data_IF_583464742256
#
_entry.id   IF_583464742256
#
_cell.length_a   1.000
_cell.length_b   1.000
_cell.length_c   1.000
_cell.angle_alpha   90.00
_cell.angle_beta   90.00
_cell.angle_gamma   90.00
#
_symmetry.space_group_name_H-M   'P 1'
#
loop_
_entity.id
_entity.type
_entity.pdbx_description
1 polymer ?
#
# COMPACT_ATOMS: atom_id res chain seq x y z
N UNK A 1 -61.46 15.21 6.82
CA UNK A 1 -61.57 13.92 6.71
C UNK A 1 -60.39 13.34 6.34
N UNK A 2 -59.85 12.93 7.68
CA UNK A 2 -58.17 12.23 7.49
C UNK A 2 -57.82 11.24 6.72
N UNK A 3 -57.61 10.98 5.81
CA UNK A 3 -56.68 9.61 4.46
C UNK A 3 -55.56 9.24 5.26
N UNK A 4 -55.42 8.09 6.21
CA UNK A 4 -54.55 7.21 6.38
C UNK A 4 -53.83 6.81 4.88
N UNK A 5 -52.95 7.32 4.69
CA UNK A 5 -51.91 6.75 3.64
C UNK A 5 -51.11 5.67 4.48
N UNK A 6 -51.16 4.12 3.97
CA UNK A 6 -50.62 2.91 4.37
C UNK A 6 -49.47 2.91 4.22
N UNK A 7 -48.49 2.41 5.46
CA UNK A 7 -46.55 2.42 5.48
C UNK A 7 -46.83 1.27 4.50
N UNK A 8 -46.42 0.93 3.15
CA UNK A 8 -46.00 -0.35 2.40
C UNK A 8 -44.78 -0.59 2.77
N UNK A 9 -44.21 -1.03 3.94
CA UNK A 9 -42.90 -1.66 4.03
C UNK A 9 -42.51 -2.21 2.68
N UNK A 10 -41.33 -2.34 1.65
CA UNK A 10 -41.22 -3.41 1.05
C UNK A 10 -40.12 -3.98 1.76
N UNK A 11 -40.79 -5.62 1.65
CA UNK A 11 -40.38 -6.62 2.40
C UNK A 11 -38.41 -6.54 1.33
N UNK A 12 -37.35 -6.51 2.17
CA UNK A 12 -36.34 -6.68 1.65
C UNK A 12 -36.26 -8.37 1.52
N UNK A 13 -36.25 -9.14 -0.01
CA UNK A 13 -35.74 -10.16 -0.10
C UNK A 13 -34.81 -10.59 0.07
N UNK A 14 -34.05 -10.75 1.13
CA UNK A 14 -32.89 -11.65 1.20
C UNK A 14 -32.11 -12.35 0.23
N UNK A 15 -31.97 -12.36 -0.94
CA UNK A 15 -31.33 -13.27 -1.50
C UNK A 15 -30.43 -13.79 -0.77
N UNK A 16 -30.79 -15.43 -0.45
CA UNK A 16 -29.60 -16.72 -0.35
C UNK A 16 -29.01 -16.38 -1.63
N UNK A 17 -27.36 -16.45 -1.29
CA UNK A 17 -26.08 -16.85 -2.37
C UNK A 17 -26.77 -17.80 -3.00
N UNK A 18 -26.69 -17.89 -4.03
CA UNK A 18 -27.23 -19.21 -4.85
C UNK A 18 -25.73 -20.34 -4.45
N UNK A 19 -25.50 -21.07 -4.23
CA UNK A 19 -24.43 -22.01 -3.83
C UNK A 19 -24.01 -22.57 -5.47
N UNK A 20 -23.01 -21.75 -5.54
CA UNK A 20 -22.32 -22.38 -6.80
C UNK A 20 -22.32 -23.89 -7.08
N UNK A 21 -21.92 -24.54 -8.06
CA UNK A 21 -21.55 -25.69 -7.88
C UNK A 21 -20.09 -26.00 -7.24
N UNK A 22 -19.73 -26.84 -6.95
CA UNK A 22 -18.77 -26.75 -5.71
C UNK A 22 -17.26 -27.54 -6.59
N UNK A 23 -17.09 -28.19 -7.23
CA UNK A 23 -16.17 -28.16 -8.13
C UNK A 23 -15.35 -26.79 -8.97
N UNK A 24 -16.75 -26.13 -9.28
CA UNK A 24 -15.97 -24.99 -9.74
C UNK A 24 -15.61 -24.12 -9.01
N UNK A 25 -15.68 -23.96 -7.66
CA UNK A 25 -15.36 -23.27 -6.55
C UNK A 25 -14.34 -23.66 -6.36
N UNK A 26 -13.75 -24.79 -6.19
CA UNK A 26 -12.77 -25.50 -5.85
C UNK A 26 -12.07 -25.55 -7.03
N UNK A 27 -12.50 -25.79 -8.06
CA UNK A 27 -10.92 -24.93 -9.13
C UNK A 27 -10.79 -23.59 -9.40
N UNK A 28 -11.81 -23.02 -8.84
CA UNK A 28 -11.33 -21.32 -8.59
C UNK A 28 -10.49 -21.21 -7.86
N UNK A 29 -10.29 -21.85 -6.51
CA UNK A 29 -9.46 -21.55 -5.41
C UNK A 29 -7.72 -22.19 -5.64
N UNK A 30 -8.22 -23.32 -6.48
CA UNK A 30 -6.68 -24.38 -6.30
C UNK A 30 -6.12 -24.07 -7.52
N UNK A 31 -6.65 -22.84 -8.61
CA UNK A 31 -5.57 -22.57 -10.26
C UNK A 31 -6.49 -21.13 -11.12
N UNK A 32 -7.58 -21.12 -10.29
CA UNK A 32 -8.52 -19.70 -10.89
C UNK A 32 -8.40 -18.70 -10.37
N UNK A 33 -7.44 -18.69 -9.21
CA UNK A 33 -7.73 -17.15 -8.04
C UNK A 33 -6.51 -16.54 -8.47
N UNK A 34 -6.58 -15.27 -8.82
CA UNK A 34 -5.19 -14.58 -9.32
C UNK A 34 -4.99 -13.16 -8.36
N UNK A 35 -6.06 -12.88 -7.35
CA UNK A 35 -5.44 -12.03 -6.41
C UNK A 35 -5.16 -10.93 -6.72
N UNK A 36 -5.70 -10.35 -7.83
CA UNK A 36 -6.09 -9.00 -8.37
C UNK A 36 -5.79 -8.00 -7.26
N UNK A 37 -7.26 -8.15 -6.30
CA UNK A 37 -8.05 -7.57 -5.12
C UNK A 37 -6.60 -7.51 -4.05
N UNK A 38 -5.41 -8.35 -3.65
CA UNK A 38 -4.74 -8.25 -3.00
C UNK A 38 -3.35 -6.32 -3.18
N UNK A 39 -3.38 -6.32 -4.39
CA UNK A 39 -2.37 -4.98 -4.67
C UNK A 39 -3.58 -3.99 -4.93
N UNK A 40 -4.81 -4.26 -4.93
CA UNK A 40 -5.17 -2.45 -5.09
C UNK A 40 -5.61 -1.54 -3.84
N UNK A 41 -5.24 -2.01 -2.63
CA UNK A 41 -5.15 -0.91 -1.52
C UNK A 41 -4.23 -0.17 -1.54
N UNK A 42 -2.84 -0.19 -2.50
CA UNK A 42 -1.74 0.63 -2.58
C UNK A 42 -2.26 1.68 -3.61
N UNK A 43 -3.76 1.58 -4.01
CA UNK A 43 -4.09 2.52 -4.97
C UNK A 43 -4.96 3.59 -4.30
N UNK A 44 -4.92 3.36 -2.76
CA UNK A 44 -5.52 4.25 -1.79
C UNK A 44 -4.26 5.13 -1.15
N UNK A 45 -2.78 4.85 -1.53
CA UNK A 45 -1.58 5.49 -0.89
C UNK A 45 -1.16 6.85 -1.90
N UNK A 46 -1.79 7.65 -1.19
CA UNK A 46 -1.11 9.34 -2.10
C UNK A 46 0.41 8.93 -2.17
N UNK A 47 1.00 9.28 -3.80
CA UNK A 47 2.05 9.27 -3.66
C UNK A 47 2.70 10.48 -3.49
N UNK A 48 3.69 10.62 -2.72
CA UNK A 48 4.14 11.96 -2.04
C UNK A 48 4.35 12.66 -3.45
N UNK A 49 4.65 14.10 -3.16
CA UNK A 49 4.84 15.34 -4.17
C UNK A 49 6.66 15.63 -3.44
N UNK A 50 7.55 14.91 -4.16
CA UNK A 50 8.97 15.04 -4.34
C UNK A 50 9.87 16.08 -5.14
N UNK A 51 10.25 16.98 -4.57
CA UNK A 51 10.98 17.99 -5.93
C UNK A 51 12.47 16.95 -5.72
N UNK A 52 13.21 17.46 -6.91
CA UNK A 52 14.51 17.56 -6.99
C UNK A 52 15.54 17.60 -5.76
N UNK A 53 15.09 19.05 -4.85
CA UNK A 53 15.31 19.52 -3.62
C UNK A 53 15.19 19.88 -3.71
N UNK A 54 15.15 20.46 -2.24
CA UNK A 54 14.31 21.63 -1.00
C UNK A 54 15.17 22.16 -0.53
N UNK A 55 15.21 23.38 -0.94
CA UNK A 55 16.02 24.87 -0.32
C UNK A 55 15.97 25.30 1.16
N UNK A 56 14.32 24.82 1.56
CA UNK A 56 14.22 25.48 2.64
C UNK A 56 13.48 24.46 4.15
N UNK A 57 13.88 24.46 5.33
CA UNK A 57 13.27 23.78 6.36
C UNK A 57 11.85 23.67 6.27
N UNK A 58 11.22 24.48 5.88
CA UNK A 58 9.83 24.23 5.44
C UNK A 58 9.34 23.24 4.22
N UNK A 59 10.12 23.18 3.71
CA UNK A 59 10.15 22.29 1.90
C UNK A 59 10.81 20.98 2.68
N UNK A 60 11.46 20.84 3.27
CA UNK A 60 12.02 19.58 3.96
C UNK A 60 11.42 18.79 4.57
N UNK A 61 10.74 19.45 5.69
CA UNK A 61 9.27 19.28 6.56
C UNK A 61 8.20 18.62 5.79
N UNK A 62 7.60 19.19 4.74
CA UNK A 62 6.77 18.90 3.89
C UNK A 62 6.91 17.64 3.25
N UNK A 63 7.95 17.61 2.35
CA UNK A 63 8.76 16.16 1.89
C UNK A 63 8.36 14.98 2.52
N UNK A 64 9.13 15.30 3.92
CA UNK A 64 9.25 13.72 4.37
C UNK A 64 7.93 13.82 5.45
N UNK A 65 7.23 14.61 5.65
CA UNK A 65 5.81 14.58 6.48
C UNK A 65 4.87 13.63 5.22
N UNK A 66 5.15 13.92 4.14
CA UNK A 66 4.52 13.36 3.11
C UNK A 66 4.70 11.54 2.62
N UNK A 67 6.22 11.71 2.68
CA UNK A 67 6.81 10.41 2.58
C UNK A 67 6.33 9.66 4.05
N UNK A 68 6.86 9.78 4.45
CA UNK A 68 6.08 9.26 6.28
C UNK A 68 4.47 8.85 5.98
N UNK A 69 3.46 9.86 5.57
CA UNK A 69 2.30 9.08 5.25
C UNK A 69 2.12 7.93 4.51
N UNK A 70 2.88 8.47 3.52
CA UNK A 70 3.01 7.52 1.91
C UNK A 70 3.17 5.52 2.60
N UNK A 71 4.74 6.28 3.55
CA UNK A 71 5.29 4.84 3.79
C UNK A 71 4.28 3.69 4.87
N UNK A 72 3.68 4.39 5.92
CA UNK A 72 2.37 4.17 6.71
C UNK A 72 1.34 3.24 5.82
N UNK A 73 0.84 4.02 5.07
CA UNK A 73 0.03 3.58 4.14
C UNK A 73 0.61 1.96 3.48
N UNK A 74 1.75 2.33 2.58
CA UNK A 74 2.39 1.21 2.40
C UNK A 74 2.58 0.04 3.23
N UNK A 75 3.22 0.11 4.33
CA UNK A 75 3.58 -0.74 5.88
C UNK A 75 2.17 -1.13 5.88
N UNK A 76 0.70 -0.93 6.36
CA UNK A 76 -0.50 -1.27 6.25
C UNK A 76 -0.33 -2.19 5.36
N UNK A 77 -0.20 -2.30 3.77
CA UNK A 77 -0.84 -2.73 2.78
C UNK A 77 0.04 -4.12 2.94
N UNK A 78 1.50 -3.92 3.12
CA UNK A 78 2.42 -5.32 3.30
C UNK A 78 2.14 -5.90 4.59
N UNK A 79 1.81 -5.10 6.28
CA UNK A 79 1.19 -6.14 6.71
C UNK A 79 0.08 -6.59 6.46
N UNK A 80 -1.00 -6.34 6.11
CA UNK A 80 -2.29 -7.19 5.66
C UNK A 80 -2.20 -8.31 5.04
N UNK A 81 -0.93 -8.39 4.00
CA UNK A 81 -0.66 -9.40 3.19
C UNK A 81 0.05 -10.55 4.12
N UNK A 82 0.81 -10.02 5.31
CA UNK A 82 1.56 -11.31 5.72
C UNK A 82 1.39 -12.52 5.75
N UNK A 83 2.48 -13.61 5.29
CA UNK A 83 2.35 -14.48 4.85
C UNK A 83 1.77 -15.56 5.96
N UNK A 84 2.45 -14.57 7.21
CA UNK A 84 1.94 -15.67 8.34
C UNK A 84 0.04 -15.81 8.43
N UNK A 85 -0.38 -15.14 8.50
CA UNK A 85 -1.71 -15.54 8.05
C UNK A 85 -2.05 -16.85 7.53
N UNK A 86 -1.54 -17.50 6.29
CA UNK A 86 -1.81 -18.55 5.58
C UNK A 86 -2.98 -18.62 4.72
N UNK A 87 -2.50 -17.76 3.80
CA UNK A 87 -3.65 -17.42 2.65
C UNK A 87 -4.66 -18.59 2.26
N UNK A 88 -4.36 -19.61 2.46
CA UNK A 88 -5.49 -20.81 2.28
C UNK A 88 -7.01 -20.16 3.37
N UNK A 89 -6.69 -19.84 4.32
CA UNK A 89 -7.67 -19.13 5.62
C UNK A 89 -8.76 -18.26 4.53
N UNK A 90 -8.06 -17.32 3.14
CA UNK A 90 -9.03 -16.49 2.50
C UNK A 90 -10.25 -17.29 1.24
N UNK A 91 -9.75 -18.53 1.39
CA UNK A 91 -10.89 -19.87 0.90
C UNK A 91 -11.99 -19.79 1.89
N UNK A 92 -13.28 -19.61 1.08
CA UNK A 92 -15.06 -19.65 1.90
C UNK A 92 -14.89 -21.20 2.99
N UNK A 93 -14.87 -21.07 4.20
CA UNK A 93 -14.86 -22.38 4.97
C UNK A 93 -16.25 -23.20 4.41
N UNK A 94 -17.14 -22.93 3.27
CA UNK A 94 -18.10 -23.68 2.79
C UNK A 94 -17.31 -24.27 1.63
N UNK A 95 -15.99 -23.94 1.08
CA UNK A 95 -15.31 -24.08 -0.27
C UNK A 95 -14.10 -25.50 0.50
N UNK A 96 -14.09 -24.87 1.66
CA UNK A 96 -12.58 -25.44 2.28
C UNK A 96 -13.47 -27.01 2.59
N UNK A 97 -14.41 -27.02 3.27
CA UNK A 97 -14.97 -28.39 3.63
C UNK A 97 -15.58 -29.17 2.68
N UNK A 98 -15.94 -28.98 1.57
CA UNK A 98 -15.95 -29.45 0.51
C UNK A 98 -15.10 -30.33 -0.34
N UNK A 99 -13.36 -29.72 0.10
CA UNK A 99 -12.21 -30.45 -0.53
C UNK A 99 -11.73 -31.20 0.34
N UNK A 100 -10.90 -32.30 0.04
CA UNK A 100 -10.14 -33.43 0.04
C UNK A 100 -9.08 -32.87 0.27
N UNK A 101 -7.99 -33.75 1.16
CA UNK A 101 -6.84 -33.33 1.39
C UNK A 101 -5.84 -32.86 0.15
N UNK A 102 -5.95 -33.91 -1.26
CA UNK A 102 -5.44 -33.06 -2.25
C UNK A 102 -5.72 -31.81 -2.76
N UNK A 103 -6.82 -31.43 -2.76
CA UNK A 103 -7.57 -30.29 -2.89
C UNK A 103 -7.05 -29.05 -2.23
N UNK A 104 -6.94 -29.19 -0.79
CA UNK A 104 -7.04 -28.27 0.06
C UNK A 104 -5.65 -27.81 -0.34
N UNK A 105 -4.37 -29.21 -0.32
CA UNK A 105 -2.86 -29.23 -0.64
C UNK A 105 -2.87 -28.20 -1.99
N UNK A 106 -3.48 -28.35 -3.00
CA UNK A 106 -3.07 -27.77 -4.11
C UNK A 106 -3.76 -26.27 -4.09
N UNK A 107 -4.89 -25.56 -3.24
CA UNK A 107 -5.43 -25.04 -2.62
C UNK A 107 -4.03 -24.07 -1.67
N UNK A 108 -3.40 -24.45 -0.86
CA UNK A 108 -2.64 -23.88 -0.46
C UNK A 108 -1.41 -23.41 -0.91
N UNK A 109 -1.20 -24.46 -1.67
CA UNK A 109 0.59 -23.79 -3.02
C UNK A 109 0.08 -22.81 -3.61
N UNK A 110 -1.18 -22.63 -4.97
CA UNK A 110 -1.89 -21.74 -5.49
C UNK A 110 -2.33 -20.40 -4.72
N UNK A 111 -2.51 -20.62 -3.62
CA UNK A 111 -2.61 -19.05 -3.04
C UNK A 111 -1.21 -18.94 -2.33
N UNK A 112 -0.72 -19.35 -1.47
CA UNK A 112 1.56 -18.76 -1.47
C UNK A 112 1.81 -18.33 -2.72
N UNK A 113 1.56 -19.25 -3.66
CA UNK A 113 2.21 -18.60 -4.87
C UNK A 113 1.68 -16.80 -4.95
N UNK A 114 0.25 -16.58 -5.39
CA UNK A 114 -0.75 -15.99 -5.36
C UNK A 114 -0.41 -14.66 -4.66
N UNK A 115 0.02 -14.93 -3.42
CA UNK A 115 -0.05 -13.66 -2.57
C UNK A 115 1.74 -12.98 -2.35
N UNK A 116 2.64 -14.39 -2.78
CA UNK A 116 4.13 -14.28 -2.76
C UNK A 116 3.88 -13.18 -4.04
N UNK A 117 3.50 -13.85 -5.63
CA UNK A 117 2.61 -12.42 -6.55
C UNK A 117 2.75 -11.45 -6.11
N UNK A 118 1.87 -11.11 -5.22
CA UNK A 118 1.13 -9.65 -5.00
C UNK A 118 1.82 -8.96 -4.29
N UNK A 119 3.17 -9.68 -3.50
CA UNK A 119 3.76 -9.00 -2.37
C UNK A 119 4.89 -8.17 -3.33
N UNK A 120 5.78 -8.80 -3.99
CA UNK A 120 6.45 -8.69 -5.16
C UNK A 120 5.89 -7.26 -5.80
N UNK A 121 4.67 -7.69 -6.29
CA UNK A 121 4.25 -6.26 -7.42
C UNK A 121 3.34 -5.19 -6.41
N UNK A 122 3.58 -5.34 -4.90
CA UNK A 122 3.80 -4.27 -4.27
C UNK A 122 5.18 -3.54 -3.79
N UNK A 123 5.98 -4.13 -3.70
CA UNK A 123 7.54 -3.79 -3.82
C UNK A 123 7.84 -3.12 -4.81
N UNK A 124 7.66 -3.62 -6.10
CA UNK A 124 7.94 -3.03 -7.37
C UNK A 124 6.99 -1.86 -7.75
N UNK A 125 5.86 -1.81 -7.07
CA UNK A 125 5.47 -0.45 -7.13
C UNK A 125 5.86 0.66 -6.39
N UNK A 126 6.13 0.82 -5.09
CA UNK A 126 6.98 1.33 -4.04
C UNK A 126 8.32 1.62 -4.31
N UNK A 127 9.16 0.57 -4.81
CA UNK A 127 10.68 0.88 -5.44
C UNK A 127 10.73 2.54 -5.88
N UNK A 128 10.14 2.91 -6.86
CA UNK A 128 10.43 4.09 -7.71
C UNK A 128 10.19 5.44 -6.88
N UNK A 129 9.10 5.04 -5.25
CA UNK A 129 9.40 6.36 -4.60
C UNK A 129 9.78 6.42 -3.59
N UNK A 130 10.65 4.86 -3.29
CA UNK A 130 11.64 4.82 -2.15
C UNK A 130 13.07 5.97 -3.02
N UNK A 131 12.96 5.52 -3.86
CA UNK A 131 14.51 5.79 -4.49
C UNK A 131 14.37 7.32 -4.82
N UNK A 132 13.24 7.99 -5.42
CA UNK A 132 13.07 9.44 -5.18
C UNK A 132 13.28 9.62 -4.17
N UNK A 133 12.72 9.83 -3.37
CA UNK A 133 12.55 9.96 -1.46
C UNK A 133 14.31 9.82 -1.09
N UNK A 134 14.99 8.99 -1.74
CA UNK A 134 16.61 9.00 -1.11
C UNK A 134 17.51 9.75 -2.37
N UNK A 135 17.12 9.69 -3.77
CA UNK A 135 17.71 10.61 -4.68
C UNK A 135 17.81 12.27 -3.85
N UNK A 136 16.13 12.71 -3.52
CA UNK A 136 15.76 13.65 -3.31
C UNK A 136 16.85 14.30 -1.92
N UNK A 137 16.70 13.66 -0.47
CA UNK A 137 17.64 13.43 0.72
C UNK A 137 18.80 13.67 0.56
N UNK A 138 19.51 12.68 -0.66
CA UNK A 138 20.76 13.20 -0.90
C UNK A 138 21.59 14.88 -1.50
N UNK A 139 20.58 14.62 -2.46
CA UNK A 139 20.54 16.21 -2.92
C UNK A 139 20.50 17.69 -1.98
N UNK A 140 19.55 17.56 -1.44
CA UNK A 140 19.20 18.29 -0.10
C UNK A 140 20.09 18.13 0.67
N UNK A 141 20.49 17.19 1.29
CA UNK A 141 21.63 17.29 2.27
C UNK A 141 23.15 17.93 1.97
N UNK A 142 23.37 17.63 0.45
CA UNK A 142 24.33 18.05 -0.54
C UNK A 142 24.47 19.66 -0.31
N UNK A 143 23.20 20.06 -0.56
CA UNK A 143 22.59 21.80 -0.96
C UNK A 143 22.88 22.28 0.78
N UNK A 144 22.25 21.55 1.27
CA UNK A 144 22.51 22.32 3.15
C UNK A 144 23.66 22.40 3.57
N UNK A 145 24.91 21.43 3.14
CA UNK A 145 26.28 21.19 3.80
C UNK A 145 27.49 22.49 2.59
N UNK A 146 26.70 22.44 1.15
CA UNK A 146 27.39 23.59 0.57
C UNK A 146 26.90 25.19 1.20
N UNK A 147 25.84 25.20 1.10
CA UNK A 147 25.07 26.50 1.81
C UNK A 147 25.92 27.17 3.44
N UNK A 148 26.16 25.79 4.31
CA UNK A 148 26.69 26.17 5.23
C UNK A 148 28.19 26.67 5.42
N UNK A 149 29.10 25.86 4.10
CA UNK A 149 30.62 26.08 3.81
C UNK A 149 30.28 27.10 3.40
N UNK A 150 29.27 27.96 2.20
CA UNK A 150 29.81 29.06 2.03
C UNK A 150 29.37 30.12 2.89
N UNK A 151 28.63 30.29 3.94
CA UNK A 151 28.25 30.97 4.67
C UNK A 151 29.22 31.06 5.79
N UNK A 152 30.25 30.35 5.91
CA UNK A 152 31.10 30.01 6.95
C UNK A 152 32.46 30.91 6.25
N UNK A 153 32.81 30.99 4.75
CA UNK A 153 33.51 31.30 4.53
C UNK A 153 33.43 32.87 3.95
N UNK A 154 31.82 33.23 3.83
CA UNK A 154 31.59 34.63 3.97
C UNK A 154 32.02 35.60 5.04
N UNK A 155 31.46 35.37 6.14
CA UNK A 155 31.48 35.41 7.23
C UNK A 155 33.04 35.93 7.80
N UNK A 156 34.04 34.52 7.70
CA UNK A 156 35.52 34.94 7.58
C UNK A 156 35.82 35.78 7.11
N UNK A 157 35.93 36.11 5.92
CA UNK A 157 35.61 37.25 4.88
C UNK A 157 35.66 38.45 5.46
N UNK A 158 33.84 38.62 6.07
CA UNK A 158 33.88 39.78 6.13
C UNK A 158 34.52 40.02 7.34
N UNK A 159 34.52 39.12 8.64
CA UNK A 159 35.74 39.53 10.03
C UNK A 159 36.62 39.92 9.37
N UNK A 160 37.32 39.27 8.25
CA UNK A 160 38.83 39.64 7.94
C UNK A 160 39.01 40.86 7.24
N UNK A 161 38.34 41.35 6.14
CA UNK A 161 38.32 42.53 6.04
C UNK A 161 37.90 44.11 7.20
N UNK A 162 37.61 43.80 8.42
CA UNK A 162 37.00 44.18 9.11
C UNK A 162 37.66 44.98 10.09
N UNK A 163 38.71 43.88 10.36
CA UNK A 163 39.93 44.18 10.92
C UNK A 163 41.15 44.72 10.72
N UNK A 164 41.20 44.76 9.33
CA UNK A 164 42.26 46.31 8.73
C UNK A 164 41.70 47.09 8.25
#
# INVERSE_FOLDING_TARGET
MKRLLGLLIPAFVVTGAAAGDPVAEIDYWTQGYDGRELAAPMDRCLQPTIPEISRTNRDIKKVVASFTRWNECYQRVVKDLDPSRHPVTHVPSAVLNEMNDDQYQAAARHMDEVYARAVRAIGARADPVVQRFTQWRTRTEAFVTQAEIEREVDLKYYLYRRGH
#
